data_IF_648765469511
#
_entry.id   IF_648765469511
#
_cell.length_a   1.000
_cell.length_b   1.000
_cell.length_c   1.000
_cell.angle_alpha   90.00
_cell.angle_beta   90.00
_cell.angle_gamma   90.00
#
_symmetry.space_group_name_H-M   'P 1'
#
loop_
_entity.id
_entity.type
_entity.pdbx_description
1 polymer ?
#
# COMPACT_ATOMS: atom_id res chain seq x y z
N UNK A 1 2.84 12.16 -9.22
CA UNK A 1 2.15 13.28 -9.95
C UNK A 1 1.66 13.74 -8.43
N UNK A 2 1.02 15.16 -8.47
CA UNK A 2 0.09 15.44 -6.94
C UNK A 2 -0.57 16.28 -7.72
N UNK A 3 -1.81 16.59 -7.24
CA UNK A 3 -2.96 17.26 -7.72
C UNK A 3 -3.23 17.65 -6.48
N UNK A 4 -3.56 19.08 -6.37
CA UNK A 4 -4.09 20.06 -5.25
C UNK A 4 -4.98 20.76 -5.98
N UNK A 5 -5.75 20.71 -5.08
CA UNK A 5 -7.40 21.79 -4.82
C UNK A 5 -6.74 22.49 -5.21
N UNK A 6 -6.87 23.87 -5.77
CA UNK A 6 -6.48 25.01 -4.89
C UNK A 6 -7.74 26.28 -5.66
N UNK A 7 -7.76 27.48 -5.00
CA UNK A 7 -8.97 28.35 -5.84
C UNK A 7 -8.09 29.50 -6.48
N UNK A 8 -8.66 29.50 -7.50
CA UNK A 8 -8.53 30.46 -8.91
C UNK A 8 -9.27 31.17 -9.06
N UNK A 9 -8.73 31.67 -10.23
CA UNK A 9 -9.56 33.47 -10.82
C UNK A 9 -9.78 32.69 -12.49
N UNK A 10 -11.37 32.62 -12.62
CA UNK A 10 -11.81 32.00 -13.78
C UNK A 10 -12.53 33.20 -14.43
N UNK A 11 -12.01 33.10 -16.07
CA UNK A 11 -13.05 33.93 -16.94
C UNK A 11 -14.28 33.04 -17.40
N UNK A 12 -15.15 33.42 -17.36
CA UNK A 12 -16.23 32.88 -17.78
C UNK A 12 -16.80 34.06 -19.01
N UNK A 13 -16.62 33.79 -20.06
CA UNK A 13 -17.00 35.05 -21.18
C UNK A 13 -16.12 35.90 -20.87
N UNK A 14 -17.05 37.37 -20.47
CA UNK A 14 -16.33 38.16 -20.13
C UNK A 14 -16.22 38.64 -18.74
N UNK A 15 -16.60 37.62 -17.69
CA UNK A 15 -16.96 37.79 -16.26
C UNK A 15 -15.76 37.18 -15.98
N UNK A 16 -15.29 37.92 -14.97
CA UNK A 16 -14.49 37.31 -13.57
C UNK A 16 -14.82 36.94 -12.77
N UNK A 17 -14.64 35.49 -12.32
CA UNK A 17 -14.96 34.91 -11.78
C UNK A 17 -14.10 34.82 -10.70
N UNK A 18 -14.02 34.99 -9.02
CA UNK A 18 -13.29 34.28 -8.38
C UNK A 18 -13.66 33.41 -7.52
N UNK A 19 -13.06 32.72 -6.56
CA UNK A 19 -12.87 31.77 -5.60
C UNK A 19 -13.39 30.35 -6.26
N UNK A 20 -12.90 30.18 -7.65
CA UNK A 20 -13.48 28.96 -8.35
C UNK A 20 -12.13 28.00 -8.14
N UNK A 21 -13.12 27.03 -7.60
CA UNK A 21 -12.46 26.00 -7.27
C UNK A 21 -11.70 24.81 -8.88
N UNK A 22 -10.09 24.78 -8.35
CA UNK A 22 -9.21 24.50 -9.48
C UNK A 22 -8.47 23.32 -9.29
N UNK A 23 -7.96 22.16 -10.17
CA UNK A 23 -7.02 21.33 -9.33
C UNK A 23 -6.24 21.26 -10.43
N UNK A 24 -4.92 22.15 -9.98
CA UNK A 24 -3.17 22.16 -10.17
C UNK A 24 -2.74 20.64 -10.73
N UNK A 25 -1.73 20.55 -11.34
CA UNK A 25 -1.47 19.07 -11.53
C UNK A 25 0.18 19.48 -11.30
N UNK A 26 1.11 18.48 -10.87
CA UNK A 26 2.52 18.89 -10.81
C UNK A 26 3.22 17.20 -11.02
N UNK A 27 3.96 17.09 -11.79
CA UNK A 27 4.81 16.21 -12.04
C UNK A 27 6.11 16.55 -11.29
N UNK A 28 6.01 15.52 -10.28
CA UNK A 28 7.21 15.05 -9.10
C UNK A 28 8.60 14.03 -9.05
N UNK A 29 9.49 14.43 -8.70
CA UNK A 29 10.41 13.08 -8.54
C UNK A 29 10.56 12.61 -9.85
N UNK A 30 10.60 13.06 -10.51
CA UNK A 30 11.38 11.96 -11.87
C UNK A 30 12.36 11.11 -11.85
N UNK A 31 12.32 10.48 -11.96
CA UNK A 31 13.19 9.02 -11.80
C UNK A 31 13.36 8.06 -13.33
N UNK A 32 14.96 7.97 -13.53
CA UNK A 32 15.25 7.21 -14.08
C UNK A 32 15.55 5.98 -13.79
N UNK A 33 14.81 5.26 -14.36
CA UNK A 33 14.71 4.00 -14.22
C UNK A 33 14.92 2.62 -15.21
N UNK A 34 16.04 1.46 -15.02
CA UNK A 34 16.13 1.10 -16.35
C UNK A 34 16.73 1.75 -17.36
N UNK A 35 18.19 1.43 -17.23
CA UNK A 35 19.11 2.12 -19.07
C UNK A 35 19.95 1.29 -19.27
N UNK A 36 19.22 0.72 -20.20
CA UNK A 36 20.27 -0.53 -21.33
C UNK A 36 19.55 0.20 -22.72
N UNK A 37 20.43 -0.52 -23.29
CA UNK A 37 20.91 0.42 -24.97
C UNK A 37 20.17 0.02 -25.32
N UNK A 38 18.75 -0.13 -25.28
CA UNK A 38 17.66 -0.59 -25.80
C UNK A 38 16.25 -0.92 -25.37
N UNK A 39 15.08 -0.05 -26.01
CA UNK A 39 13.88 -0.34 -25.64
C UNK A 39 13.16 -1.64 -24.86
N UNK A 40 13.71 -2.46 -25.80
CA UNK A 40 13.10 -4.37 -25.66
C UNK A 40 13.75 -4.84 -24.13
N UNK A 41 15.53 -4.31 -24.28
CA UNK A 41 15.93 -4.76 -22.90
C UNK A 41 15.39 -4.12 -21.65
N UNK A 42 14.36 -2.98 -21.66
CA UNK A 42 13.76 -1.72 -20.97
C UNK A 42 12.43 -2.62 -20.52
N UNK A 43 11.76 -3.00 -21.80
CA UNK A 43 10.52 -4.25 -21.43
C UNK A 43 10.67 -4.98 -20.41
N UNK A 44 12.03 -6.01 -20.89
CA UNK A 44 12.41 -6.99 -20.40
C UNK A 44 13.05 -7.26 -19.14
N UNK A 45 13.50 -5.86 -18.07
CA UNK A 45 14.01 -5.85 -17.02
C UNK A 45 12.44 -5.39 -16.44
N UNK A 46 11.75 -4.12 -16.92
CA UNK A 46 10.58 -4.54 -16.65
C UNK A 46 9.51 -5.34 -16.31
N UNK A 47 9.42 -6.35 -17.03
CA UNK A 47 8.30 -7.09 -17.07
C UNK A 47 8.84 -8.06 -16.16
N UNK A 48 10.62 -8.56 -15.95
CA UNK A 48 11.28 -9.16 -15.07
C UNK A 48 10.93 -8.62 -13.04
N UNK A 49 10.89 -7.10 -13.54
CA UNK A 49 10.80 -6.53 -11.94
C UNK A 49 8.80 -6.32 -12.10
N UNK A 50 8.05 -6.30 -12.70
CA UNK A 50 6.79 -6.73 -12.53
C UNK A 50 6.33 -8.14 -11.39
N UNK A 51 7.33 -9.17 -12.49
CA UNK A 51 6.89 -10.80 -11.98
C UNK A 51 7.70 -10.52 -10.48
N UNK A 52 8.62 -10.04 -9.64
CA UNK A 52 9.64 -10.08 -8.81
C UNK A 52 8.32 -9.51 -7.93
N UNK A 53 7.74 -7.80 -8.08
CA UNK A 53 6.21 -7.47 -7.15
C UNK A 53 5.42 -8.61 -7.08
N UNK A 54 5.11 -9.44 -7.78
CA UNK A 54 3.42 -9.77 -7.81
C UNK A 54 4.23 -11.36 -6.91
N UNK A 55 5.58 -12.29 -6.75
CA UNK A 55 6.33 -13.13 -6.15
C UNK A 55 6.04 -12.12 -4.53
N UNK A 56 6.33 -11.08 -4.52
CA UNK A 56 6.51 -10.21 -3.40
C UNK A 56 5.07 -10.31 -2.75
N UNK A 57 4.37 -9.77 -3.72
CA UNK A 57 3.08 -9.49 -2.77
C UNK A 57 2.57 -10.96 -2.70
N UNK A 58 2.23 -12.21 -3.30
CA UNK A 58 1.72 -13.50 -2.38
C UNK A 58 2.63 -13.80 -1.32
N UNK A 59 4.15 -13.73 -1.46
CA UNK A 59 4.53 -13.83 -0.39
C UNK A 59 4.15 -12.81 1.00
N UNK A 60 4.16 -11.68 1.39
CA UNK A 60 3.56 -11.00 1.94
C UNK A 60 1.87 -11.62 2.68
N UNK A 61 1.19 -12.07 1.34
CA UNK A 61 0.01 -12.44 1.80
C UNK A 61 -0.30 -13.78 2.82
N UNK A 62 0.94 -15.08 2.39
CA UNK A 62 1.28 -15.63 3.19
C UNK A 62 1.30 -15.50 4.69
N UNK A 63 2.16 -14.49 4.69
CA UNK A 63 2.87 -14.53 6.07
C UNK A 63 1.71 -13.24 6.45
N UNK A 64 1.11 -12.48 5.93
CA UNK A 64 0.20 -11.87 7.04
C UNK A 64 -1.26 -13.29 7.54
N UNK A 65 -1.29 -14.02 6.16
CA UNK A 65 -2.04 -15.14 7.38
C UNK A 65 -1.67 -16.28 8.34
N UNK A 66 -0.15 -15.83 8.05
CA UNK A 66 0.57 -17.15 9.15
C UNK A 66 0.42 -15.90 10.83
N UNK A 67 0.53 -14.92 10.51
CA UNK A 67 0.65 -13.96 11.42
C UNK A 67 -0.75 -13.82 12.33
N UNK A 68 -2.03 -13.77 11.11
CA UNK A 68 -3.20 -14.10 11.79
C UNK A 68 -3.16 -15.25 12.77
N UNK A 69 -2.96 -16.57 11.94
CA UNK A 69 -2.90 -17.31 12.90
C UNK A 69 -2.92 -17.82 14.06
N UNK A 70 -1.01 -17.26 14.32
CA UNK A 70 -0.02 -17.16 15.61
C UNK A 70 -0.82 -16.12 16.32
N UNK A 71 -1.62 -15.05 15.72
CA UNK A 71 -2.09 -14.10 16.54
C UNK A 71 -3.41 -14.71 17.61
N UNK A 72 -4.44 -15.42 16.62
CA UNK A 72 -5.22 -16.55 16.93
C UNK A 72 -5.07 -17.21 18.09
N UNK A 73 -3.65 -18.08 18.13
CA UNK A 73 -3.42 -19.26 19.10
C UNK A 73 -3.01 -18.22 20.62
N UNK A 74 -2.21 -17.19 20.06
CA UNK A 74 -2.15 -16.31 21.31
C UNK A 74 -3.09 -15.79 21.97
N UNK A 75 -4.46 -15.25 20.87
CA UNK A 75 -5.62 -14.94 21.98
C UNK A 75 -5.83 -16.32 22.67
N UNK A 76 -6.49 -17.27 22.18
CA UNK A 76 -6.64 -18.57 22.58
C UNK A 76 -5.98 -18.97 24.12
N UNK A 77 -4.09 -18.58 24.08
CA UNK A 77 -3.78 -18.96 25.04
C UNK A 77 -3.91 -17.76 25.93
N UNK A 78 -4.21 -16.67 25.97
CA UNK A 78 -4.48 -16.10 27.58
C UNK A 78 -6.08 -15.92 27.68
N UNK A 79 -7.02 -16.39 26.80
CA UNK A 79 -8.13 -16.85 27.54
C UNK A 79 -7.75 -18.50 28.35
N UNK A 80 -7.38 -19.52 27.90
CA UNK A 80 -7.18 -20.75 28.69
C UNK A 80 -6.67 -19.79 29.83
N UNK A 81 -5.14 -19.25 29.96
CA UNK A 81 -4.91 -18.63 31.01
C UNK A 81 -5.82 -18.01 32.07
N UNK A 82 -6.62 -16.87 31.78
CA UNK A 82 -7.47 -16.48 32.29
C UNK A 82 -8.82 -17.34 32.40
N UNK A 83 -9.01 -18.03 31.79
CA UNK A 83 -9.94 -19.73 32.70
C UNK A 83 -9.18 -20.35 33.95
N UNK A 84 -7.84 -20.41 33.67
CA UNK A 84 -7.28 -20.94 34.53
C UNK A 84 -6.92 -20.25 35.83
N UNK A 85 -6.94 -19.09 35.60
CA UNK A 85 -6.97 -18.22 36.69
C UNK A 85 -8.12 -18.09 37.33
N UNK A 86 -9.35 -17.74 36.77
CA UNK A 86 -10.50 -17.20 37.68
C UNK A 86 -10.88 -19.32 38.32
N UNK A 87 -10.63 -19.92 37.73
CA UNK A 87 -10.74 -20.95 38.22
C UNK A 87 -9.77 -21.33 39.10
N UNK A 88 -8.36 -20.90 39.43
CA UNK A 88 -7.74 -20.85 40.78
C UNK A 88 -7.89 -20.14 41.91
N UNK A 89 -9.25 -18.86 41.32
CA UNK A 89 -9.19 -18.22 42.10
C UNK A 89 -10.49 -18.67 42.95
N UNK A 90 -11.78 -19.57 42.28
CA UNK A 90 -12.75 -20.08 42.85
C UNK A 90 -12.40 -20.99 43.31
N UNK A 91 -11.42 -21.61 43.77
CA UNK A 91 -10.69 -22.94 44.29
C UNK A 91 -9.69 -22.28 45.49
N UNK A 92 -9.16 -20.87 45.60
CA UNK A 92 -9.02 -20.35 46.53
C UNK A 92 -9.76 -19.97 47.40
N UNK A 93 -11.26 -19.43 46.54
CA UNK A 93 -12.56 -18.97 47.25
C UNK A 93 -12.86 -20.34 47.96
N UNK A 94 -13.04 -21.25 47.72
CA UNK A 94 -13.34 -22.65 48.44
C UNK A 94 -12.39 -22.46 49.84
N UNK A 95 -11.55 -21.75 50.10
CA UNK A 95 -10.48 -21.67 51.68
C UNK A 95 -11.43 -20.60 52.41
N UNK A 96 -12.64 -19.43 51.58
CA UNK A 96 -13.46 -18.45 52.17
C UNK A 96 -14.75 -19.50 52.65
N UNK A 97 -14.83 -20.90 52.48
CA UNK A 97 -16.39 -20.88 52.73
C UNK A 97 -16.28 -21.21 54.39
N UNK A 98 -15.50 -20.87 54.95
CA UNK A 98 -15.63 -20.18 56.84
C UNK A 98 -16.12 -19.06 56.98
N UNK A 99 -16.90 -18.08 55.78
CA UNK A 99 -17.78 -17.20 55.91
C UNK A 99 -18.68 -16.64 54.91
N UNK A 100 -20.11 -16.20 54.83
CA UNK A 100 -20.64 -15.82 53.63
C UNK A 100 -20.75 -14.68 52.70
N UNK A 101 -20.19 -15.30 51.50
CA UNK A 101 -19.38 -15.06 50.53
C UNK A 101 -20.65 -14.20 49.32
N UNK A 102 -21.59 -13.64 49.22
CA UNK A 102 -22.10 -12.62 47.88
C UNK A 102 -21.04 -13.13 46.96
N UNK A 103 -20.75 -14.07 45.84
CA UNK A 103 -20.29 -13.74 45.03
C UNK A 103 -20.72 -13.60 43.67
N UNK A 104 -21.07 -12.55 42.83
CA UNK A 104 -21.83 -12.86 41.29
C UNK A 104 -21.48 -13.95 40.83
N UNK A 105 -22.31 -13.97 39.97
CA UNK A 105 -21.99 -15.16 39.15
C UNK A 105 -20.76 -14.97 38.05
N UNK A 106 -19.61 -15.32 38.24
CA UNK A 106 -18.93 -14.39 37.25
C UNK A 106 -19.17 -15.77 35.97
N UNK A 107 -18.89 -14.66 34.60
CA UNK A 107 -19.52 -15.11 33.14
C UNK A 107 -18.64 -16.38 32.44
N UNK A 108 -17.96 -17.29 33.50
CA UNK A 108 -17.80 -18.83 32.84
C UNK A 108 -18.70 -18.84 31.58
N UNK A 109 -19.82 -19.45 31.41
CA UNK A 109 -20.23 -19.63 30.52
C UNK A 109 -20.14 -19.17 28.92
N UNK A 110 -19.76 -17.71 29.02
CA UNK A 110 -19.58 -16.58 28.13
C UNK A 110 -17.89 -17.06 27.33
N UNK A 111 -17.37 -16.82 28.78
CA UNK A 111 -15.85 -17.40 28.52
C UNK A 111 -15.62 -18.81 27.76
N UNK A 112 -16.33 -19.79 28.13
CA UNK A 112 -16.36 -21.13 27.61
C UNK A 112 -16.89 -21.00 26.14
N UNK A 113 -17.85 -20.07 25.78
CA UNK A 113 -18.31 -20.56 24.09
C UNK A 113 -17.56 -19.59 23.42
N UNK A 114 -16.51 -18.24 24.12
CA UNK A 114 -15.76 -17.97 23.06
C UNK A 114 -14.15 -18.81 22.85
N UNK A 115 -13.97 -19.33 24.13
CA UNK A 115 -12.96 -20.42 24.00
C UNK A 115 -13.49 -21.75 22.93
N UNK A 116 -14.84 -22.12 22.64
CA UNK A 116 -15.15 -23.06 21.85
C UNK A 116 -15.20 -22.84 20.41
N UNK A 117 -15.93 -21.28 20.39
CA UNK A 117 -15.48 -20.78 19.14
C UNK A 117 -14.22 -20.72 18.45
N UNK A 118 -13.67 -20.04 19.28
CA UNK A 118 -11.84 -20.01 18.86
C UNK A 118 -11.13 -21.01 18.38
N UNK A 119 -11.14 -22.03 19.62
CA UNK A 119 -10.77 -23.52 19.37
C UNK A 119 -11.27 -24.32 18.13
N UNK A 120 -12.59 -24.07 17.34
CA UNK A 120 -12.79 -24.73 16.54
C UNK A 120 -12.72 -23.97 15.02
N UNK A 121 -12.38 -22.00 15.20
CA UNK A 121 -11.16 -21.58 14.18
C UNK A 121 -10.04 -21.65 13.77
N UNK A 122 -9.69 -21.79 15.49
CA UNK A 122 -8.35 -22.81 15.14
C UNK A 122 -8.33 -24.16 14.74
N UNK A 123 -9.13 -25.21 15.38
CA UNK A 123 -8.85 -26.15 14.51
C UNK A 123 -9.27 -26.57 12.85
N UNK A 124 -10.17 -25.50 12.56
CA UNK A 124 -10.58 -25.39 10.64
C UNK A 124 -9.02 -24.82 10.44
N UNK A 125 -8.41 -24.08 10.86
CA UNK A 125 -6.72 -23.19 10.43
C UNK A 125 -6.09 -24.63 10.80
N UNK A 126 -6.08 -25.93 11.61
CA UNK A 126 -5.02 -26.79 11.86
C UNK A 126 -5.04 -27.92 10.99
N UNK A 127 -6.23 -28.19 11.13
CA UNK A 127 -6.63 -29.66 10.69
C UNK A 127 -6.22 -30.14 8.95
N UNK A 128 -6.07 -28.87 8.62
CA UNK A 128 -6.26 -28.96 6.96
C UNK A 128 -4.37 -29.03 6.58
N UNK A 129 -4.62 -30.85 6.49
CA UNK A 129 -3.33 -30.79 5.56
C UNK A 129 -3.25 -30.17 4.12
N UNK A 130 -4.13 -29.47 3.71
CA UNK A 130 -4.23 -28.28 2.54
C UNK A 130 -3.13 -27.31 2.77
N UNK A 131 -2.88 -26.73 4.14
CA UNK A 131 -1.99 -26.11 4.24
C UNK A 131 -1.12 -25.66 3.20
N UNK A 132 -0.35 -26.41 2.96
CA UNK A 132 0.65 -26.50 1.91
C UNK A 132 0.11 -25.78 0.38
N UNK A 133 -1.25 -26.72 -0.01
CA UNK A 133 -2.24 -26.56 -1.51
C UNK A 133 -3.13 -25.05 -1.01
N UNK A 134 -3.63 -25.18 0.01
CA UNK A 134 -3.91 -23.37 0.08
C UNK A 134 -2.90 -22.77 0.07
N UNK A 135 -1.71 -22.79 0.67
CA UNK A 135 -0.49 -21.72 0.18
C UNK A 135 -0.24 -21.60 -1.03
N UNK A 136 -0.04 -22.71 -2.04
CA UNK A 136 0.31 -22.65 -3.19
C UNK A 136 -1.03 -22.36 -3.96
N UNK A 137 -2.12 -22.86 -3.84
CA UNK A 137 -3.46 -21.69 -4.39
C UNK A 137 -3.48 -20.43 -4.18
N UNK A 138 -3.20 -19.90 -2.90
CA UNK A 138 -3.29 -18.25 -2.92
C UNK A 138 -2.11 -17.68 -3.56
N UNK A 139 -0.90 -18.32 -3.85
CA UNK A 139 0.21 -17.84 -4.93
C UNK A 139 -0.53 -18.10 -5.78
N UNK A 140 -0.90 -18.88 -6.63
CA UNK A 140 -1.42 -19.38 -7.93
C UNK A 140 -2.60 -18.15 -8.15
N UNK A 141 -3.59 -17.94 -7.46
CA UNK A 141 -4.03 -17.32 -7.44
C UNK A 141 -3.97 -15.53 -7.94
N UNK A 142 -3.10 -15.46 -6.79
CA UNK A 142 -2.10 -13.91 -6.85
C UNK A 142 -1.41 -13.91 -8.34
N UNK A 143 -1.13 -14.95 -8.79
CA UNK A 143 -0.43 -14.64 -10.10
C UNK A 143 -1.38 -14.92 -11.30
N UNK A 144 -2.87 -15.59 -11.31
CA UNK A 144 -3.59 -15.63 -12.05
C UNK A 144 -4.28 -14.45 -12.21
N UNK A 145 -4.15 -13.13 -11.21
CA UNK A 145 -5.26 -12.17 -11.26
C UNK A 145 -3.86 -10.97 -10.69
N UNK A 146 -3.23 -10.93 -11.99
CA UNK A 146 -1.45 -9.31 -11.82
C UNK A 146 -2.42 -8.69 -11.95
N UNK A 147 -3.27 -8.05 -12.66
CA UNK A 147 -4.18 -6.54 -12.55
C UNK A 147 -4.46 -6.10 -11.47
N UNK A 148 -5.21 -6.72 -10.83
CA UNK A 148 -5.49 -6.62 -9.05
C UNK A 148 -4.27 -5.95 -8.06
N UNK A 149 -3.18 -6.31 -8.93
CA UNK A 149 -1.69 -5.67 -7.92
C UNK A 149 -1.05 -4.77 -9.10
N UNK A 150 -1.33 -5.11 -10.00
CA UNK A 150 -0.20 -4.46 -10.93
C UNK A 150 -0.99 -3.97 -12.00
N UNK A 151 -1.45 -2.67 -12.90
CA UNK A 151 -2.20 -2.42 -14.00
C UNK A 151 -0.98 -1.37 -14.23
N UNK A 152 -1.29 -1.64 -15.97
CA UNK A 152 -0.64 -0.19 -16.44
C UNK A 152 -2.06 0.74 -17.46
N UNK A 153 -2.50 1.75 -16.98
CA UNK A 153 -3.68 2.20 -17.57
C UNK A 153 -3.59 3.51 -18.38
N UNK A 154 -3.77 3.77 -19.56
CA UNK A 154 -3.80 4.69 -20.35
C UNK A 154 -4.64 6.51 -19.69
N UNK A 155 -3.41 7.12 -19.18
CA UNK A 155 -3.70 7.94 -18.50
C UNK A 155 -4.00 9.55 -19.56
N UNK A 156 -5.21 10.62 -19.72
CA UNK A 156 -4.93 11.82 -20.30
C UNK A 156 -5.28 13.08 -19.71
N UNK A 157 -4.88 13.91 -19.63
CA UNK A 157 -4.99 14.97 -19.15
C UNK A 157 -5.00 16.38 -19.88
N UNK A 158 -5.60 17.11 -19.65
CA UNK A 158 -5.56 18.39 -20.66
C UNK A 158 -5.75 19.61 -19.56
N UNK A 159 -4.49 19.87 -19.75
CA UNK A 159 -4.42 21.31 -18.84
C UNK A 159 -3.77 22.89 -19.68
N UNK A 160 -4.15 23.23 -18.88
CA UNK A 160 -3.57 24.95 -19.35
C UNK A 160 -1.47 25.33 -18.85
N UNK A 161 -1.49 25.99 -19.69
CA UNK A 161 -0.10 26.60 -19.35
C UNK A 161 0.38 27.43 -18.16
N UNK A 162 -0.83 27.14 -16.90
CA UNK A 162 -0.62 27.57 -15.73
C UNK A 162 -0.41 25.74 -14.70
N UNK A 163 -0.56 24.55 -15.73
CA UNK A 163 -0.70 23.12 -15.42
C UNK A 163 -2.36 22.90 -14.55
N UNK A 164 -3.12 23.94 -14.78
CA UNK A 164 -4.49 23.52 -13.94
C UNK A 164 -5.18 22.60 -15.13
N UNK A 165 -6.12 21.53 -14.62
CA UNK A 165 -6.95 20.41 -14.76
C UNK A 165 -7.86 21.24 -15.92
N UNK A 166 -8.59 21.71 -17.31
CA UNK A 166 -9.54 22.23 -18.09
C UNK A 166 -10.08 21.50 -18.71
N UNK A 167 -11.43 21.48 -18.64
CA UNK A 167 -12.41 19.90 -19.06
C UNK A 167 -12.23 20.49 -20.87
N UNK A 168 -12.46 19.49 -21.24
CA UNK A 168 -12.10 18.73 -23.00
C UNK A 168 -13.24 20.45 -23.92
N UNK A 169 -14.23 21.04 -23.23
CA UNK A 169 -14.94 21.62 -24.15
C UNK A 169 -14.61 23.08 -23.88
N UNK A 170 -13.64 23.42 -22.71
CA UNK A 170 -13.34 24.80 -22.70
C UNK A 170 -12.59 25.46 -23.57
N UNK A 171 -13.03 26.97 -23.74
CA UNK A 171 -12.30 27.65 -24.82
C UNK A 171 -11.01 27.95 -24.77
N UNK A 172 -10.58 27.85 -23.63
CA UNK A 172 -9.05 28.17 -22.89
C UNK A 172 -7.75 27.29 -23.79
N UNK A 173 -6.87 28.15 -24.01
CA UNK A 173 -5.88 27.32 -24.66
C UNK A 173 -5.47 26.43 -23.23
N UNK A 174 -5.33 25.26 -24.12
CA UNK A 174 -4.90 24.23 -22.79
C UNK A 174 -4.22 22.81 -23.58
N UNK A 175 -3.17 21.91 -23.55
CA UNK A 175 -2.58 20.74 -24.30
C UNK A 175 -3.29 19.25 -23.33
N UNK A 176 -3.46 18.64 -24.19
CA UNK A 176 -3.86 17.24 -23.90
C UNK A 176 -2.88 16.33 -23.76
N UNK A 177 -2.06 15.90 -22.56
CA UNK A 177 -1.05 14.98 -22.65
C UNK A 177 -1.67 13.63 -21.90
N UNK A 178 -0.88 13.14 -23.02
CA UNK A 178 -1.44 11.07 -22.93
C UNK A 178 -0.24 10.56 -22.57
N UNK A 179 -0.35 9.70 -21.13
CA UNK A 179 0.94 9.06 -20.84
C UNK A 179 0.20 7.87 -20.01
N UNK A 180 1.26 6.37 -19.89
CA UNK A 180 0.73 5.70 -19.11
C UNK A 180 1.12 5.58 -17.30
N UNK A 181 -0.21 5.06 -16.87
CA UNK A 181 0.20 4.85 -15.24
C UNK A 181 0.62 3.55 -14.74
N UNK A 182 0.92 3.62 -14.09
CA UNK A 182 1.30 1.94 -13.49
C UNK A 182 0.51 2.28 -12.10
N UNK A 183 0.02 1.19 -12.09
CA UNK A 183 -1.26 1.16 -10.93
C UNK A 183 -0.69 0.29 -10.07
N UNK A 184 -0.48 0.75 -8.75
CA UNK A 184 0.41 -0.36 -7.97
C UNK A 184 -0.52 -0.32 -6.69
N UNK A 185 -0.97 -1.79 -6.58
CA UNK A 185 -2.48 -1.53 -5.61
C UNK A 185 -3.13 -1.08 -5.61
N UNK A 186 -3.91 -0.53 -4.64
CA UNK A 186 -4.91 0.46 -4.54
C UNK A 186 -4.60 1.91 -4.86
N UNK A 187 -3.24 2.23 -4.13
CA UNK A 187 -3.40 3.98 -4.10
C UNK A 187 -2.16 4.60 -4.27
N UNK A 188 -1.32 3.51 -5.22
CA UNK A 188 0.38 3.86 -5.65
C UNK A 188 -0.33 4.12 -7.22
N UNK A 189 0.36 5.41 -7.29
CA UNK A 189 0.20 5.61 -9.22
C UNK A 189 1.38 6.52 -9.72
N UNK A 190 1.97 5.81 -10.57
CA UNK A 190 3.10 6.23 -10.90
C UNK A 190 3.12 6.76 -12.44
N UNK A 191 2.99 7.90 -13.10
CA UNK A 191 3.46 7.96 -14.12
C UNK A 191 4.22 7.90 -15.04
N UNK A 192 4.40 6.66 -15.69
CA UNK A 192 5.70 6.20 -16.59
C UNK A 192 5.63 6.44 -18.22
N UNK A 193 6.68 6.35 -18.75
CA UNK A 193 7.35 7.11 -20.22
C UNK A 193 8.42 6.42 -20.33
N UNK A 194 8.48 5.76 -21.51
CA UNK A 194 9.93 5.22 -22.45
C UNK A 194 10.23 6.53 -22.98
N UNK A 195 11.57 6.96 -22.59
CA UNK A 195 12.38 7.88 -22.94
C UNK A 195 13.80 7.29 -23.52
N UNK A 196 14.39 7.96 -24.54
CA UNK A 196 15.99 7.80 -25.11
C UNK A 196 16.42 9.12 -25.73
N UNK A 197 17.34 8.95 -25.26
CA UNK A 197 18.50 10.27 -25.07
C UNK A 197 19.72 9.87 -25.38
N UNK A 198 20.53 10.77 -25.59
CA UNK A 198 21.83 10.82 -26.27
C UNK A 198 22.89 10.66 -25.13
N UNK A 199 23.71 9.77 -25.17
CA UNK A 199 24.49 9.59 -23.73
C UNK A 199 25.47 11.02 -24.09
N UNK A 200 25.25 11.40 -24.95
CA UNK A 200 26.38 12.81 -24.91
C UNK A 200 25.81 13.89 -24.51
N UNK A 201 24.26 13.86 -24.26
CA UNK A 201 23.23 15.10 -23.47
C UNK A 201 23.50 14.26 -22.19
N UNK A 202 23.80 13.67 -21.68
CA UNK A 202 23.60 13.67 -20.28
C UNK A 202 25.18 14.48 -19.56
N UNK A 203 24.44 15.14 -18.37
CA UNK A 203 25.32 15.89 -17.73
C UNK A 203 26.37 15.49 -17.00
N UNK A 204 28.16 15.89 -17.11
CA UNK A 204 29.07 15.28 -16.85
C UNK A 204 28.65 14.85 -15.49
N UNK A 205 29.04 13.65 -14.45
CA UNK A 205 29.48 13.29 -13.27
C UNK A 205 29.18 14.47 -12.37
N UNK A 206 29.17 15.01 -11.54
CA UNK A 206 29.55 15.96 -11.01
C UNK A 206 30.35 15.60 -10.18
N UNK A 207 31.61 15.88 -10.00
CA UNK A 207 33.05 15.79 -9.29
C UNK A 207 32.14 16.25 -7.19
N UNK A 208 31.94 15.14 -6.59
CA UNK A 208 31.15 15.97 -5.93
C UNK A 208 32.51 16.46 -4.68
N UNK A 209 34.15 15.66 -5.11
CA UNK A 209 34.95 15.92 -4.49
C UNK A 209 35.10 17.93 -4.81
N UNK A 210 35.07 18.69 -5.84
CA UNK A 210 34.80 19.58 -6.21
C UNK A 210 33.83 20.53 -6.01
N UNK A 211 32.81 19.76 -5.58
CA UNK A 211 31.63 20.48 -4.75
C UNK A 211 32.03 20.64 -4.04
N UNK A 212 32.19 19.77 -2.72
CA UNK A 212 32.50 19.69 -1.65
C UNK A 212 33.58 20.75 -1.29
N UNK A 213 34.53 20.89 -1.91
CA UNK A 213 35.88 21.58 -2.09
C UNK A 213 35.25 23.58 -2.57
N UNK A 214 34.20 23.26 -3.06
CA UNK A 214 34.00 24.46 -3.64
C UNK A 214 32.96 25.26 -2.58
N UNK A 215 32.30 24.59 -1.71
CA UNK A 215 31.64 24.94 -1.00
C UNK A 215 32.06 25.26 1.01
N UNK A 216 34.05 24.38 0.79
CA UNK A 216 34.31 25.01 1.92
C UNK A 216 34.86 26.33 1.58
N UNK A 217 35.69 26.90 0.56
CA UNK A 217 35.82 27.79 -0.05
C UNK A 217 34.94 29.03 -0.20
N UNK A 218 33.92 28.66 -0.02
CA UNK A 218 32.61 29.84 -0.44
C UNK A 218 32.03 30.32 1.08
N UNK A 219 32.57 29.57 1.78
CA UNK A 219 32.27 30.39 3.72
C UNK A 219 33.10 30.77 4.04
N UNK A 220 34.10 31.65 3.46
CA UNK A 220 34.91 32.54 3.62
C UNK A 220 34.68 33.77 3.33
#
# INVERSE_FOLDING_TARGET
RIEKNVLGIEMDGEILRRDVPQTTVSFCSHRLVFLPGNEQDTRREFMKRAADYLIETALQRLTANRIQKTQLEQQQRKLLQQKAGLLKKAQIGFESLAGPATAEPVDLNTLERQLQDLETELNQLRADPATLDKHLATVATTLSEPEKYLAIEPASLTLDHTNTKVPADSPRIANTLTFQEIVIAKNQRVAALFVRFPSSELLPQPDFFKEAQRLLHSVR
#
